data_IF_429467888560
#
_entry.id   IF_429467888560
#
_cell.length_a   1.000
_cell.length_b   1.000
_cell.length_c   1.000
_cell.angle_alpha   90.00
_cell.angle_beta   90.00
_cell.angle_gamma   90.00
#
_symmetry.space_group_name_H-M   'P 1'
#
loop_
_entity.id
_entity.type
_entity.pdbx_description
1 polymer ?
#
# COMPACT_ATOMS: atom_id res chain seq x y z
N UNK A 1 -62.84 -24.87 -30.08
CA UNK A 1 -61.42 -25.45 -30.83
C UNK A 1 -60.28 -24.41 -30.10
N UNK A 2 -58.67 -24.98 -29.72
CA UNK A 2 -58.46 -26.43 -29.67
C UNK A 2 -57.10 -26.81 -29.21
N UNK A 3 -57.10 -27.38 -27.93
CA UNK A 3 -55.57 -27.04 -27.32
C UNK A 3 -54.20 -27.62 -28.41
N UNK A 4 -53.07 -27.31 -28.26
CA UNK A 4 -52.06 -28.07 -27.70
C UNK A 4 -51.18 -27.54 -27.24
N UNK A 5 -50.74 -28.46 -25.87
CA UNK A 5 -49.10 -27.91 -25.29
C UNK A 5 -48.72 -28.76 -25.80
N UNK A 6 -47.47 -28.69 -26.23
CA UNK A 6 -46.44 -29.97 -26.69
C UNK A 6 -45.08 -29.83 -25.15
N UNK A 7 -45.12 -30.78 -24.69
CA UNK A 7 -44.36 -31.03 -23.92
C UNK A 7 -43.39 -32.50 -24.19
N UNK A 8 -42.03 -31.69 -24.91
CA UNK A 8 -41.04 -32.89 -25.44
C UNK A 8 -40.61 -33.56 -23.99
N UNK A 9 -40.60 -34.16 -23.44
CA UNK A 9 -39.58 -34.69 -22.46
C UNK A 9 -38.78 -35.83 -22.83
N UNK A 10 -36.92 -35.38 -22.99
CA UNK A 10 -35.88 -36.39 -23.35
C UNK A 10 -35.05 -36.64 -22.38
N UNK A 11 -35.40 -37.32 -21.32
CA UNK A 11 -34.68 -38.19 -20.81
C UNK A 11 -33.30 -38.73 -21.44
N UNK A 12 -31.78 -38.27 -20.70
CA UNK A 12 -30.77 -38.94 -21.35
C UNK A 12 -29.91 -39.05 -20.44
N UNK A 13 -29.91 -40.36 -19.67
CA UNK A 13 -29.39 -40.60 -18.88
C UNK A 13 -27.90 -41.53 -18.88
N UNK A 14 -26.59 -40.96 -18.83
CA UNK A 14 -25.74 -41.40 -19.41
C UNK A 14 -24.22 -41.80 -18.46
N UNK A 15 -24.37 -42.64 -17.80
CA UNK A 15 -23.68 -44.19 -17.20
C UNK A 15 -21.86 -43.74 -17.25
N UNK A 16 -21.39 -42.88 -15.96
CA UNK A 16 -20.06 -43.48 -15.80
C UNK A 16 -18.88 -44.05 -16.78
N UNK A 17 -18.07 -43.79 -16.96
CA UNK A 17 -16.76 -44.32 -17.29
C UNK A 17 -15.63 -43.49 -16.11
N UNK A 18 -15.03 -44.30 -15.56
CA UNK A 18 -13.93 -43.55 -14.80
C UNK A 18 -12.22 -43.93 -15.52
N UNK A 19 -11.30 -42.60 -15.04
CA UNK A 19 -10.39 -42.82 -14.89
C UNK A 19 -9.54 -43.24 -13.69
N UNK A 20 -8.97 -43.74 -13.53
CA UNK A 20 -7.98 -44.24 -12.18
C UNK A 20 -6.56 -43.77 -13.05
N UNK A 21 -5.79 -42.55 -13.35
CA UNK A 21 -4.32 -42.96 -13.66
C UNK A 21 -3.57 -42.55 -12.62
N UNK A 22 -2.41 -43.12 -11.87
CA UNK A 22 -1.64 -42.48 -10.58
C UNK A 22 -0.36 -42.33 -11.88
N UNK A 23 -0.03 -40.76 -11.43
CA UNK A 23 1.11 -40.99 -12.11
C UNK A 23 1.49 -38.85 -11.51
N UNK A 24 2.19 -38.66 -10.62
CA UNK A 24 3.19 -37.68 -10.21
C UNK A 24 2.37 -36.30 -11.18
N UNK A 25 1.54 -35.06 -10.39
CA UNK A 25 1.70 -33.53 -11.26
C UNK A 25 1.93 -33.29 -10.26
N UNK A 26 3.17 -32.41 -9.83
CA UNK A 26 3.95 -31.20 -9.19
C UNK A 26 2.96 -30.61 -8.27
N UNK A 27 2.80 -30.39 -7.07
CA UNK A 27 1.72 -29.53 -6.41
C UNK A 27 2.93 -27.92 -6.37
N UNK A 28 2.75 -27.38 -8.04
CA UNK A 28 2.98 -25.92 -7.79
C UNK A 28 2.05 -25.12 -7.36
N UNK A 29 1.62 -25.33 -5.96
CA UNK A 29 0.57 -24.64 -5.65
C UNK A 29 1.14 -23.27 -5.80
N UNK A 30 0.56 -22.62 -7.05
CA UNK A 30 0.76 -20.85 -6.83
C UNK A 30 0.65 -20.05 -5.48
N UNK A 31 0.83 -20.81 -4.06
CA UNK A 31 0.54 -19.67 -3.20
C UNK A 31 0.80 -18.34 -3.19
N UNK A 32 -0.18 -17.83 -3.35
CA UNK A 32 -0.30 -16.18 -4.17
C UNK A 32 -0.12 -16.00 -2.73
N UNK A 33 1.29 -15.28 -2.40
CA UNK A 33 1.59 -14.86 -1.14
C UNK A 33 0.74 -13.57 -0.42
N UNK A 34 -0.12 -13.87 0.49
CA UNK A 34 -1.44 -13.34 0.54
C UNK A 34 -0.36 -12.13 2.04
N UNK A 35 -0.41 -10.80 1.01
CA UNK A 35 0.20 -9.18 1.85
C UNK A 35 -0.47 -9.33 3.02
N UNK A 36 0.45 -9.72 4.15
CA UNK A 36 0.02 -8.83 5.39
C UNK A 36 -0.29 -7.61 4.99
N UNK A 37 -1.76 -7.37 5.15
CA UNK A 37 -2.28 -5.87 5.56
C UNK A 37 -1.19 -4.92 6.56
N UNK A 38 -0.61 -4.28 6.93
CA UNK A 38 -0.10 -2.69 7.26
C UNK A 38 -0.88 -2.06 7.76
N UNK A 39 -1.53 -1.71 9.66
CA UNK A 39 -2.43 -0.90 9.97
C UNK A 39 -1.55 -0.47 10.90
N UNK A 40 -0.15 -0.42 11.31
CA UNK A 40 0.55 0.59 12.33
C UNK A 40 1.46 0.81 11.48
N UNK A 41 2.15 2.31 11.85
CA UNK A 41 2.96 3.25 11.41
C UNK A 41 4.45 2.64 12.04
N UNK A 42 4.32 2.45 12.88
CA UNK A 42 5.50 1.67 13.79
C UNK A 42 6.49 0.63 12.75
N UNK A 43 7.99 1.60 12.58
CA UNK A 43 8.65 0.15 11.72
C UNK A 43 9.45 1.43 10.95
N UNK A 44 10.19 0.51 9.91
CA UNK A 44 10.91 1.97 9.36
C UNK A 44 10.47 1.49 7.89
N UNK A 45 10.30 2.30 6.71
CA UNK A 45 9.33 2.81 5.80
C UNK A 45 10.38 3.65 4.36
N UNK A 46 10.74 2.97 3.41
CA UNK A 46 11.84 3.67 2.59
C UNK A 46 10.93 3.93 1.19
N UNK A 47 11.21 5.08 1.08
CA UNK A 47 10.59 5.72 -0.12
C UNK A 47 10.68 4.83 -0.97
N UNK A 48 9.35 4.63 -2.11
CA UNK A 48 9.29 4.28 -3.67
C UNK A 48 8.59 4.93 -4.58
N UNK A 49 8.05 5.69 -4.08
CA UNK A 49 7.20 6.64 -5.10
C UNK A 49 7.21 8.34 -4.41
N UNK A 50 7.56 9.18 -5.40
CA UNK A 50 7.46 10.60 -4.66
C UNK A 50 6.25 11.28 -5.62
N UNK A 51 5.16 12.59 -5.64
CA UNK A 51 4.80 13.13 -6.64
C UNK A 51 4.79 14.70 -5.90
N UNK A 52 4.68 15.42 -6.64
CA UNK A 52 5.28 16.70 -6.36
C UNK A 52 6.18 17.04 -5.57
N UNK A 53 6.78 18.28 -4.99
CA UNK A 53 7.74 19.10 -4.70
C UNK A 53 9.14 19.06 -6.14
N UNK A 54 10.23 19.86 -5.99
CA UNK A 54 11.09 19.62 -6.85
C UNK A 54 11.75 18.36 -6.90
N UNK A 55 11.28 17.61 -8.13
CA UNK A 55 12.14 16.59 -8.21
C UNK A 55 12.89 16.84 -9.68
N UNK A 56 13.97 16.33 -10.09
CA UNK A 56 14.96 16.31 -11.32
C UNK A 56 14.40 16.51 -12.78
N UNK A 57 14.70 17.43 -13.22
CA UNK A 57 13.59 17.06 -15.32
C UNK A 57 14.29 15.93 -15.27
N UNK A 58 13.11 14.81 -15.97
CA UNK A 58 12.85 13.75 -16.72
C UNK A 58 13.11 12.56 -15.41
N UNK A 59 12.80 13.00 -14.30
CA UNK A 59 12.73 11.96 -13.60
C UNK A 59 11.46 11.60 -13.24
N UNK A 60 10.75 10.03 -13.38
CA UNK A 60 9.84 9.40 -12.78
C UNK A 60 9.23 9.48 -11.68
N UNK A 61 8.09 9.98 -10.93
CA UNK A 61 7.64 9.32 -9.73
C UNK A 61 8.44 8.09 -8.80
N UNK A 62 8.83 7.20 -9.53
CA UNK A 62 9.09 5.66 -9.31
C UNK A 62 10.80 6.01 -9.08
N UNK A 63 10.76 5.47 -7.70
CA UNK A 63 12.50 5.20 -6.94
C UNK A 63 12.44 3.74 -6.99
N UNK A 64 13.72 3.29 -7.23
CA UNK A 64 14.72 2.11 -7.22
C UNK A 64 15.07 1.75 -5.42
N UNK A 65 14.74 0.26 -5.31
CA UNK A 65 14.94 -0.17 -3.82
C UNK A 65 16.81 0.01 -3.54
N UNK A 66 16.57 0.65 -2.45
CA UNK A 66 17.72 0.95 -1.81
C UNK A 66 18.16 2.59 -2.15
N UNK A 67 17.29 3.61 -2.07
CA UNK A 67 17.32 5.04 -2.20
C UNK A 67 18.62 5.30 -1.41
N UNK A 68 18.07 5.26 -0.19
CA UNK A 68 18.67 5.71 1.28
C UNK A 68 17.22 6.37 1.82
N UNK A 69 16.56 6.94 1.43
CA UNK A 69 15.74 7.94 1.85
C UNK A 69 14.17 7.03 2.87
N UNK A 70 14.38 7.01 3.99
CA UNK A 70 13.79 6.55 4.81
C UNK A 70 12.91 7.05 5.78
N UNK A 71 11.84 6.81 6.67
CA UNK A 71 11.14 7.40 7.86
C UNK A 71 11.10 6.19 8.74
N UNK A 72 11.44 6.74 10.12
CA UNK A 72 11.59 5.37 11.31
C UNK A 72 10.24 6.14 12.35
N UNK A 73 9.52 5.13 12.92
CA UNK A 73 8.66 5.21 13.40
C UNK A 73 8.93 4.35 14.76
N UNK A 74 8.73 4.79 15.91
CA UNK A 74 8.36 4.21 17.60
C UNK A 74 6.68 4.42 17.60
N UNK A 75 6.30 4.09 18.94
CA UNK A 75 5.14 4.88 20.01
C UNK A 75 4.63 6.32 19.87
N UNK A 76 6.10 6.98 19.79
CA UNK A 76 6.13 8.35 20.02
C UNK A 76 7.11 9.23 19.52
N UNK A 77 8.07 8.38 19.02
CA UNK A 77 9.36 9.32 18.00
C UNK A 77 9.29 8.84 16.40
N UNK A 78 9.99 9.60 15.89
CA UNK A 78 10.16 9.49 14.27
C UNK A 78 11.65 10.05 14.07
N UNK A 79 12.30 9.31 13.16
CA UNK A 79 13.39 9.87 12.57
C UNK A 79 13.05 10.11 11.17
N UNK A 80 13.79 11.11 10.38
CA UNK A 80 13.79 11.48 8.54
C UNK A 80 15.22 11.18 8.42
N UNK A 81 15.40 9.74 7.52
CA UNK A 81 16.92 9.47 7.64
C UNK A 81 16.80 10.15 6.12
N UNK A 82 17.34 11.01 5.42
CA UNK A 82 17.84 11.43 3.95
C UNK A 82 18.87 10.47 3.86
N UNK A 83 18.89 10.18 2.27
CA UNK A 83 20.44 9.52 1.60
C UNK A 83 21.49 10.37 2.55
N UNK A 84 21.63 11.55 1.65
CA UNK A 84 22.74 11.77 1.68
C UNK A 84 22.44 13.32 2.87
N UNK A 85 22.27 13.24 4.38
CA UNK A 85 21.97 14.58 4.58
C UNK A 85 21.97 13.67 6.04
N UNK A 86 21.45 15.05 6.93
CA UNK A 86 21.77 14.77 8.79
C UNK A 86 20.28 14.03 8.56
N UNK A 87 19.85 13.04 9.79
CA UNK A 87 19.08 12.27 10.50
C UNK A 87 17.97 13.91 11.64
N UNK A 88 16.92 14.14 10.88
CA UNK A 88 16.51 14.43 12.08
C UNK A 88 15.03 13.34 12.78
N UNK A 89 15.60 13.75 13.96
CA UNK A 89 14.88 13.08 14.84
C UNK A 89 13.82 14.19 15.98
N UNK A 90 12.65 13.52 16.02
CA UNK A 90 11.85 14.39 17.15
C UNK A 90 10.99 13.10 17.84
N UNK A 91 9.60 13.81 18.50
CA UNK A 91 8.77 13.24 19.02
C UNK A 91 7.64 13.52 18.06
N UNK A 92 6.36 12.86 18.22
CA UNK A 92 5.14 13.07 17.30
C UNK A 92 4.15 12.26 18.27
N UNK A 93 2.35 13.34 17.71
CA UNK A 93 1.51 12.61 18.02
C UNK A 93 0.40 12.42 17.11
N UNK A 94 -0.14 11.54 17.19
CA UNK A 94 -1.70 11.00 16.42
C UNK A 94 -2.26 12.01 16.68
N UNK A 95 -3.01 12.06 15.52
CA UNK A 95 -4.75 13.07 15.62
C UNK A 95 -5.18 12.47 14.20
N UNK A 96 -6.50 13.12 14.42
CA UNK A 96 -7.31 13.35 13.10
C UNK A 96 -7.52 14.53 12.56
N UNK A 97 -7.32 15.08 10.98
CA UNK A 97 -7.40 16.20 10.90
C UNK A 97 -7.54 16.02 9.40
N UNK A 98 -8.02 17.19 8.11
CA UNK A 98 -8.74 17.52 7.30
C UNK A 98 -7.37 17.59 6.26
N UNK A 99 -6.47 16.78 5.72
CA UNK A 99 -6.09 16.65 4.35
C UNK A 99 -6.53 17.16 3.51
N UNK A 100 -5.65 18.81 2.98
CA UNK A 100 -5.66 20.05 2.17
C UNK A 100 -5.27 18.98 0.65
N UNK A 101 -4.96 18.03 0.27
CA UNK A 101 -4.41 16.79 -0.67
C UNK A 101 -5.59 16.08 -1.06
N UNK A 102 -6.16 15.99 -0.41
CA UNK A 102 -7.30 14.89 -0.16
C UNK A 102 -8.96 15.55 -0.20
N UNK A 103 -9.12 16.57 0.74
CA UNK A 103 -10.27 16.96 0.73
C UNK A 103 -11.09 16.01 1.94
N UNK A 104 -10.18 15.47 2.61
CA UNK A 104 -10.77 14.49 3.74
C UNK A 104 -10.49 14.10 5.27
N UNK A 105 -10.90 14.25 5.83
CA UNK A 105 -10.64 13.63 7.40
C UNK A 105 -9.97 12.32 7.25
N UNK A 106 -8.40 12.49 7.92
CA UNK A 106 -7.61 11.58 7.80
C UNK A 106 -6.83 11.17 8.98
N UNK A 107 -6.08 9.99 8.97
CA UNK A 107 -5.15 10.03 10.23
C UNK A 107 -3.94 10.86 9.82
N UNK A 108 -3.80 11.22 10.93
CA UNK A 108 -1.95 12.70 10.75
C UNK A 108 -1.72 11.94 12.05
N UNK A 109 -0.20 12.64 11.85
CA UNK A 109 0.76 13.05 12.87
C UNK A 109 1.31 14.44 12.68
N UNK A 110 1.38 15.02 13.90
CA UNK A 110 1.97 15.93 14.02
C UNK A 110 3.31 15.97 14.73
N UNK A 111 4.14 16.99 14.06
CA UNK A 111 5.53 16.81 14.51
C UNK A 111 5.75 17.55 15.38
N UNK A 112 5.85 17.51 16.35
CA UNK A 112 6.44 19.01 17.27
C UNK A 112 7.94 19.05 17.33
N UNK A 113 8.68 18.33 16.96
CA UNK A 113 10.23 18.97 16.77
C UNK A 113 10.47 19.75 15.83
N UNK A 114 9.66 19.93 14.53
CA UNK A 114 9.84 20.11 13.12
C UNK A 114 8.01 21.48 12.81
N UNK A 115 8.25 22.38 14.19
CA UNK A 115 7.89 23.47 14.06
C UNK A 115 6.12 22.94 13.73
N UNK A 116 5.74 22.29 14.71
CA UNK A 116 4.40 21.41 14.52
C UNK A 116 3.50 21.54 12.91
N UNK A 117 4.21 20.79 12.40
CA UNK A 117 3.85 20.47 10.73
C UNK A 117 2.87 19.43 11.22
N UNK A 118 1.93 19.51 10.39
CA UNK A 118 1.19 17.95 10.44
C UNK A 118 1.49 17.28 8.73
N UNK A 119 1.25 15.90 8.99
CA UNK A 119 1.45 14.97 7.83
C UNK A 119 0.47 13.71 8.12
N UNK A 120 -0.78 14.34 6.96
CA UNK A 120 -1.76 13.32 7.31
C UNK A 120 -0.87 11.70 6.32
N UNK A 121 -1.65 10.75 6.34
CA UNK A 121 -1.43 9.58 6.07
C UNK A 121 -2.35 8.48 5.65
N UNK A 122 -2.38 7.40 5.63
CA UNK A 122 -3.29 6.19 5.42
C UNK A 122 -2.61 4.76 4.73
N UNK A 123 -2.93 3.76 5.02
CA UNK A 123 -2.46 2.68 4.55
C UNK A 123 -2.77 1.88 3.36
N UNK A 124 -1.97 1.53 2.66
CA UNK A 124 -2.50 0.56 1.20
C UNK A 124 -2.08 -0.46 1.34
N UNK A 125 -2.24 -1.60 1.65
CA UNK A 125 -2.36 -3.57 1.93
C UNK A 125 -0.13 -3.22 2.67
N UNK A 126 0.16 -2.86 1.52
CA UNK A 126 1.91 -2.99 2.13
C UNK A 126 2.55 -1.72 2.24
N UNK A 127 1.82 -0.48 1.85
CA UNK A 127 2.46 0.37 1.58
C UNK A 127 1.86 1.63 2.56
N UNK A 128 2.91 2.28 3.07
CA UNK A 128 2.58 3.81 3.86
C UNK A 128 2.45 4.93 2.76
N UNK A 129 1.41 5.72 2.84
CA UNK A 129 1.45 6.89 2.39
C UNK A 129 1.26 7.97 3.34
N UNK A 130 2.08 9.00 2.95
CA UNK A 130 2.26 10.33 3.14
C UNK A 130 1.93 11.38 2.50
N UNK A 131 1.45 12.44 3.05
CA UNK A 131 0.81 13.46 2.60
C UNK A 131 0.91 14.80 3.26
N UNK A 132 2.05 15.82 2.73
CA UNK A 132 2.68 16.82 3.39
C UNK A 132 2.39 18.01 2.59
N UNK A 133 1.40 18.54 3.22
CA UNK A 133 0.87 20.35 2.38
C UNK A 133 0.13 19.80 1.35
N UNK A 134 0.42 20.72 0.51
CA UNK A 134 -0.90 20.76 -1.01
C UNK A 134 -0.03 21.11 -2.20
N UNK A 135 0.00 19.72 -3.26
CA UNK A 135 1.11 20.12 -4.44
C UNK A 135 1.13 21.11 -5.23
N UNK A 136 0.29 21.80 -5.23
CA UNK A 136 0.09 23.38 -5.92
C UNK A 136 1.00 24.36 -4.71
N UNK A 137 1.26 24.39 -3.52
CA UNK A 137 2.05 24.52 -2.89
C UNK A 137 2.82 24.12 -2.08
N UNK A 138 3.81 23.80 -3.08
CA UNK A 138 5.12 22.53 -2.71
C UNK A 138 5.17 21.62 -1.86
N UNK A 139 4.04 20.77 -1.83
CA UNK A 139 3.29 19.47 -0.83
C UNK A 139 3.84 18.30 -1.95
N UNK A 140 3.46 17.11 -0.97
CA UNK A 140 3.94 16.09 -1.82
C UNK A 140 3.42 15.13 -1.14
N UNK A 141 3.28 13.50 -2.11
CA UNK A 141 2.74 12.56 -1.84
C UNK A 141 3.66 11.44 -1.75
N UNK A 142 4.02 11.08 -0.90
CA UNK A 142 5.24 10.17 -0.86
C UNK A 142 4.70 8.49 -0.58
N UNK A 143 4.95 7.66 -0.92
CA UNK A 143 4.17 5.99 -1.32
C UNK A 143 5.92 5.20 -0.45
N UNK A 144 5.65 4.66 0.73
CA UNK A 144 6.52 4.17 1.13
C UNK A 144 6.89 2.33 1.49
N UNK A 145 7.41 1.59 1.59
CA UNK A 145 7.16 0.31 1.90
C UNK A 145 8.32 0.11 3.32
N UNK A 146 7.80 -1.24 3.74
CA UNK A 146 8.65 -1.72 4.88
C UNK A 146 9.94 -1.95 4.42
N UNK A 147 11.42 -1.88 5.36
CA UNK A 147 12.82 -1.80 4.92
C UNK A 147 12.23 -3.22 5.02
N UNK A 148 12.13 -4.48 6.14
CA UNK A 148 12.06 -5.50 6.15
C UNK A 148 11.51 -6.16 5.96
N UNK A 149 10.96 -5.78 4.69
CA UNK A 149 9.47 -7.05 3.71
C UNK A 149 10.60 -7.92 3.58
N UNK A 150 9.98 -9.50 4.44
CA UNK A 150 10.52 -10.75 3.66
C UNK A 150 10.00 -10.97 2.81
N UNK A 151 10.88 -10.80 1.36
CA UNK A 151 10.62 -10.78 0.06
C UNK A 151 10.02 -12.54 -0.10
#
# INVERSE_FOLDING_TARGET
MTHKLIINSLAALFLLAGCHKPGDTSNTGNHAVEKKQITSLEGEWELRVIYGGMLPQGSGPNLQPGTGNRWKFTADTYQMIPKDGPVTTGTYSRLKDSSLQTNRMMDAILLKDAGNAIVHYEFNIDTLILYSGMIAADGTIQKYVPVNRVQ
#
